data_IF_257496399487
#
_entry.id   IF_257496399487
#
_cell.length_a   1.000
_cell.length_b   1.000
_cell.length_c   1.000
_cell.angle_alpha   90.00
_cell.angle_beta   90.00
_cell.angle_gamma   90.00
#
_symmetry.space_group_name_H-M   'P 1'
#
loop_
_entity.id
_entity.type
_entity.pdbx_description
1 polymer ?
#
# COMPACT_ATOMS: atom_id res chain seq x y z
N UNK A 1 -9.75 -22.29 11.77
CA UNK A 1 -8.39 -21.20 10.78
C UNK A 1 -9.27 -20.14 10.56
N UNK A 2 -8.53 -18.39 10.19
CA UNK A 2 -8.87 -17.60 9.68
C UNK A 2 -7.59 -17.46 8.46
N UNK A 3 -7.96 -17.10 7.49
CA UNK A 3 -6.57 -16.37 6.78
C UNK A 3 -6.27 -14.62 7.47
N UNK A 4 -5.12 -14.77 7.61
CA UNK A 4 -4.47 -13.35 7.79
C UNK A 4 -3.65 -13.00 6.84
N UNK A 5 -3.70 -11.39 7.09
CA UNK A 5 -2.63 -11.04 6.45
C UNK A 5 -0.86 -10.50 7.23
N UNK A 6 -0.40 -10.44 6.18
CA UNK A 6 1.18 -10.24 6.70
C UNK A 6 1.49 -8.75 6.23
N UNK A 7 2.40 -8.80 6.67
CA UNK A 7 3.24 -7.27 6.29
C UNK A 7 3.98 -7.18 4.95
N UNK A 8 4.01 -8.25 4.00
CA UNK A 8 4.54 -8.72 2.75
C UNK A 8 3.19 -8.75 1.95
N UNK A 9 1.64 -8.82 2.65
CA UNK A 9 0.43 -8.43 1.86
C UNK A 9 -0.07 -6.85 1.59
N UNK A 10 0.82 -5.97 2.40
CA UNK A 10 0.49 -4.84 2.62
C UNK A 10 1.25 -3.70 1.20
N UNK A 11 0.56 -3.57 0.25
CA UNK A 11 1.43 -2.74 -1.12
C UNK A 11 0.91 -1.06 -0.61
N UNK A 12 1.22 -0.47 -0.96
CA UNK A 12 1.60 1.27 -0.94
C UNK A 12 -0.10 1.01 -1.49
N UNK A 13 -1.07 0.49 -2.87
CA UNK A 13 -2.05 0.69 -3.53
C UNK A 13 -3.14 -0.17 -3.40
N UNK A 14 -2.45 -1.49 -2.92
CA UNK A 14 -3.74 -2.46 -3.17
C UNK A 14 -3.30 -3.67 -2.04
N UNK A 15 -3.90 -4.58 -1.63
CA UNK A 15 -3.74 -5.45 -0.73
C UNK A 15 -3.03 -6.86 -1.82
N UNK A 16 -2.13 -7.61 -1.58
CA UNK A 16 -1.88 -8.44 -2.51
C UNK A 16 -2.50 -9.64 -1.88
N UNK A 17 -3.28 -10.20 -2.60
CA UNK A 17 -3.89 -11.53 -2.13
C UNK A 17 -3.48 -12.79 -3.17
N UNK A 18 -2.32 -12.46 -3.69
CA UNK A 18 -1.80 -13.78 -4.33
C UNK A 18 -1.13 -14.97 -2.86
N UNK A 19 -0.76 -14.61 -2.08
CA UNK A 19 -0.43 -15.68 -0.72
C UNK A 19 -0.52 -15.10 0.38
N UNK A 20 -2.45 -15.53 0.85
CA UNK A 20 -2.59 -15.16 2.09
C UNK A 20 -2.55 -16.31 2.89
N UNK A 21 -1.50 -15.91 3.87
CA UNK A 21 -1.56 -17.35 5.29
C UNK A 21 -3.20 -17.58 5.48
N UNK A 22 -2.85 -18.90 6.36
CA UNK A 22 -3.99 -18.67 7.53
C UNK A 22 -3.41 -19.10 8.64
N UNK A 23 -4.59 -18.38 9.97
CA UNK A 23 -3.65 -19.22 11.17
C UNK A 23 -5.10 -19.64 12.22
N UNK A 24 -4.63 -20.06 12.84
CA UNK A 24 -5.59 -20.87 13.79
C UNK A 24 -6.12 -19.90 15.45
N UNK A 25 -7.35 -19.53 15.50
CA UNK A 25 -7.42 -18.80 16.54
C UNK A 25 -8.93 -18.75 17.14
N UNK A 26 -9.13 -18.67 18.50
CA UNK A 26 -10.10 -19.04 19.05
C UNK A 26 -11.04 -17.93 18.32
N UNK A 27 -12.51 -17.85 18.46
CA UNK A 27 -13.67 -17.42 17.58
C UNK A 27 -13.81 -16.03 18.21
N UNK A 28 -13.37 -15.87 20.08
CA UNK A 28 -13.46 -14.28 20.37
C UNK A 28 -12.09 -13.13 19.97
N UNK A 29 -10.84 -14.44 19.59
CA UNK A 29 -9.64 -13.61 18.61
C UNK A 29 -10.18 -13.30 17.90
N UNK A 30 -10.75 -14.24 17.00
CA UNK A 30 -11.85 -13.96 15.30
C UNK A 30 -12.41 -12.82 14.99
N UNK A 31 -12.96 -12.53 16.17
CA UNK A 31 -14.01 -11.75 15.90
C UNK A 31 -13.84 -10.06 16.17
N UNK A 32 -12.33 -10.41 17.71
CA UNK A 32 -11.75 -8.99 18.32
C UNK A 32 -10.95 -8.69 16.90
N UNK A 33 -10.14 -9.78 15.76
CA UNK A 33 -8.94 -8.86 15.08
C UNK A 33 -9.37 -9.23 13.29
N UNK A 34 -10.67 -9.13 13.55
CA UNK A 34 -11.39 -8.87 11.79
C UNK A 34 -11.20 -7.76 11.90
N UNK A 35 -10.85 -7.58 10.40
CA UNK A 35 -9.89 -6.07 9.47
C UNK A 35 -11.91 -5.86 8.40
N UNK A 36 -11.86 -4.81 8.94
CA UNK A 36 -13.18 -4.61 8.36
C UNK A 36 -13.04 -3.66 7.49
N UNK A 37 -13.80 -3.47 6.62
CA UNK A 37 -14.12 -2.76 4.94
C UNK A 37 -13.97 -1.06 5.65
N UNK A 38 -13.22 -0.64 4.85
CA UNK A 38 -13.11 1.12 5.11
C UNK A 38 -11.51 1.20 6.02
N UNK A 39 -10.74 0.14 6.42
CA UNK A 39 -9.82 0.81 7.51
C UNK A 39 -8.80 0.68 6.75
N UNK A 40 -7.58 1.54 6.95
CA UNK A 40 -6.43 1.71 6.46
C UNK A 40 -5.33 0.96 7.15
N UNK A 41 -5.04 0.07 6.49
CA UNK A 41 -3.61 -0.69 6.79
C UNK A 41 -2.26 -0.11 6.71
N UNK A 42 -1.52 -0.29 8.03
CA UNK A 42 -0.33 0.61 7.79
C UNK A 42 0.51 -0.48 8.11
N UNK A 43 2.12 -1.07 7.85
CA UNK A 43 3.06 -1.61 7.93
C UNK A 43 3.50 -1.46 9.07
N UNK A 44 3.91 -2.00 10.30
CA UNK A 44 5.07 -1.52 11.17
C UNK A 44 6.26 -1.07 10.61
N UNK A 45 7.25 -1.85 9.71
CA UNK A 45 8.21 -1.61 9.43
C UNK A 45 8.50 -2.06 7.54
N UNK A 46 9.60 -1.82 7.61
CA UNK A 46 10.60 -2.39 6.17
C UNK A 46 11.65 -1.52 5.73
N UNK A 47 11.72 -1.41 4.40
CA UNK A 47 12.47 -0.47 3.81
C UNK A 47 11.65 1.31 4.22
N UNK A 48 12.95 2.19 4.28
CA UNK A 48 13.18 3.05 4.67
C UNK A 48 11.91 3.98 3.97
N UNK A 49 11.72 3.43 2.32
CA UNK A 49 10.93 4.50 1.76
C UNK A 49 9.59 3.85 1.49
N UNK A 50 9.46 2.91 2.49
CA UNK A 50 7.79 2.64 2.84
C UNK A 50 7.24 2.97 3.65
N UNK A 51 7.54 3.12 4.69
CA UNK A 51 7.42 3.51 5.85
C UNK A 51 5.85 4.65 6.11
N UNK A 52 5.44 4.51 6.44
CA UNK A 52 3.64 4.70 6.69
C UNK A 52 2.99 4.77 5.48
N UNK A 53 3.74 3.97 4.49
CA UNK A 53 2.55 3.70 3.18
C UNK A 53 1.55 2.70 3.88
N UNK A 54 0.24 2.51 3.44
CA UNK A 54 -0.78 2.10 3.20
C UNK A 54 -1.78 1.84 2.62
N UNK A 55 -2.93 1.04 2.76
CA UNK A 55 -3.68 0.67 1.59
C UNK A 55 -5.08 0.58 2.27
N UNK A 56 -6.29 1.23 2.20
CA UNK A 56 -7.58 0.68 2.14
C UNK A 56 -8.11 -0.77 2.21
N UNK A 57 -8.19 -0.96 3.24
CA UNK A 57 -9.27 -2.51 3.10
C UNK A 57 -10.51 -2.65 2.84
N UNK A 58 -11.09 -3.04 1.38
CA UNK A 58 -12.31 -3.05 0.97
C UNK A 58 -13.52 -4.21 1.47
N UNK A 59 -12.43 -5.20 2.11
CA UNK A 59 -13.12 -6.41 2.70
C UNK A 59 -13.41 -7.89 1.77
N UNK A 60 -11.71 -8.08 1.31
CA UNK A 60 -11.90 -8.58 -0.06
C UNK A 60 -11.69 -10.05 0.54
N UNK A 61 -11.40 -10.63 1.35
CA UNK A 61 -11.58 -11.46 2.09
C UNK A 61 -12.74 -10.90 2.98
N UNK A 62 -13.87 -12.24 3.69
CA UNK A 62 -14.28 -11.83 5.19
C UNK A 62 -13.99 -12.83 5.98
N UNK A 63 -13.82 -11.85 6.92
CA UNK A 63 -12.91 -12.69 8.62
C UNK A 63 -11.69 -12.77 8.73
N UNK A 64 -11.01 -11.95 7.44
CA UNK A 64 -9.73 -11.95 7.49
C UNK A 64 -9.31 -10.88 8.49
N UNK A 65 -7.71 -11.54 9.52
CA UNK A 65 -7.17 -11.23 10.43
C UNK A 65 -6.11 -10.74 9.58
N UNK A 66 -4.89 -10.07 10.55
CA UNK A 66 -4.15 -9.26 10.08
C UNK A 66 -2.66 -9.82 10.92
N UNK A 67 -1.26 -9.63 10.81
CA UNK A 67 -0.85 -9.79 12.01
C UNK A 67 -0.29 -8.32 12.89
N UNK A 68 0.23 -8.58 13.77
CA UNK A 68 0.50 -7.84 15.12
C UNK A 68 1.27 -6.49 14.32
N UNK A 69 1.84 -6.44 13.37
CA UNK A 69 2.91 -5.43 12.25
C UNK A 69 2.36 -5.26 11.27
N UNK A 70 0.69 -5.18 10.93
CA UNK A 70 0.07 -4.48 10.41
C UNK A 70 -1.06 -3.87 11.42
N UNK A 71 -1.09 -2.70 11.09
CA UNK A 71 -1.90 -1.71 11.67
C UNK A 71 -3.44 -1.33 10.96
N UNK A 72 -4.77 -1.78 11.46
CA UNK A 72 -5.75 -1.45 10.89
C UNK A 72 -6.25 -0.03 11.65
N UNK A 73 -5.91 1.24 10.70
CA UNK A 73 -6.49 2.00 11.17
C UNK A 73 -7.59 2.90 10.89
N UNK A 74 -8.71 2.53 11.88
CA UNK A 74 -9.75 3.41 11.59
C UNK A 74 -10.06 5.00 12.21
N UNK A 75 -10.80 6.05 11.06
CA UNK A 75 -10.75 7.26 11.33
C UNK A 75 -12.50 7.69 12.24
N UNK A 76 -12.67 8.36 12.62
CA UNK A 76 -13.70 8.97 12.86
C UNK A 76 -14.46 10.02 11.76
N UNK A 77 -15.51 8.64 10.66
CA UNK A 77 -15.90 9.82 10.13
C UNK A 77 -16.57 10.80 9.63
N UNK A 78 -17.29 11.36 11.09
CA UNK A 78 -17.52 12.35 11.23
C UNK A 78 -16.68 13.77 10.92
N UNK A 79 -15.35 13.70 10.85
CA UNK A 79 -14.30 14.73 10.95
C UNK A 79 -13.60 13.93 9.13
N UNK A 80 -13.16 12.96 9.03
CA UNK A 80 -12.07 12.31 8.19
C UNK A 80 -12.74 11.40 7.15
N UNK A 81 -12.13 11.09 6.27
CA UNK A 81 -12.78 10.20 5.08
C UNK A 81 -11.22 9.38 5.15
N UNK A 82 -11.08 8.06 5.52
CA UNK A 82 -10.18 7.36 5.70
C UNK A 82 -9.37 7.35 3.72
N UNK A 83 -9.79 8.04 3.12
CA UNK A 83 -9.46 8.00 1.23
C UNK A 83 -8.42 8.94 1.80
N UNK A 84 -9.04 9.71 2.42
CA UNK A 84 -8.12 11.46 2.46
C UNK A 84 -7.06 10.98 3.80
N UNK A 85 -7.13 10.50 4.03
CA UNK A 85 -5.99 9.78 5.03
C UNK A 85 -4.77 9.13 4.58
N UNK A 86 -5.50 8.34 3.74
CA UNK A 86 -4.31 7.75 2.94
C UNK A 86 -3.78 8.27 1.73
N UNK A 87 -4.22 9.36 1.51
CA UNK A 87 -3.22 10.12 0.18
C UNK A 87 -2.37 11.31 1.17
N UNK A 88 -2.35 11.61 2.97
CA UNK A 88 -1.96 12.64 3.60
C UNK A 88 -0.90 11.68 4.27
N UNK A 89 -1.16 10.22 4.33
CA UNK A 89 0.42 9.43 4.83
C UNK A 89 1.25 9.19 3.64
N UNK A 90 0.73 9.06 2.35
CA UNK A 90 1.07 8.96 1.06
C UNK A 90 2.00 10.27 0.37
N UNK A 91 1.83 10.96 1.44
CA UNK A 91 2.25 12.54 0.56
C UNK A 91 3.64 12.32 1.17
N UNK A 92 4.60 13.77 0.66
CA UNK A 92 5.92 14.10 1.43
C UNK A 92 5.72 14.17 3.05
N UNK A 93 4.77 14.92 3.17
CA UNK A 93 4.28 15.51 4.78
C UNK A 93 4.49 14.21 5.50
N UNK A 94 3.38 13.76 5.37
CA UNK A 94 3.68 11.83 5.63
C UNK A 94 4.19 11.02 5.86
N UNK A 95 5.48 10.63 4.62
CA UNK A 95 6.85 10.60 4.21
C UNK A 95 8.12 10.84 5.25
N UNK A 96 7.49 12.10 5.04
CA UNK A 96 8.76 12.85 6.00
C UNK A 96 8.50 12.43 7.59
N UNK A 97 7.45 12.97 7.96
CA UNK A 97 6.72 12.78 9.40
C UNK A 97 7.67 10.78 9.97
N UNK A 98 7.27 9.89 9.55
CA UNK A 98 7.22 9.03 9.21
C UNK A 98 9.41 8.44 9.37
N UNK A 99 9.59 9.48 8.33
CA UNK A 99 10.93 9.10 8.36
C UNK A 99 11.44 9.62 9.83
N UNK A 100 11.34 10.58 9.79
CA UNK A 100 12.04 11.77 11.22
C UNK A 100 11.70 10.62 12.39
N UNK A 101 10.62 10.25 12.67
CA UNK A 101 9.95 9.98 14.06
C UNK A 101 10.25 7.89 14.03
N UNK A 102 10.82 7.28 12.88
CA UNK A 102 11.17 5.74 12.82
C UNK A 102 12.20 5.89 13.90
N UNK A 103 12.08 4.51 14.30
CA UNK A 103 13.17 3.98 14.93
C UNK A 103 13.85 2.95 13.51
N UNK A 104 15.49 3.57 13.46
CA UNK A 104 16.08 3.39 12.26
C UNK A 104 17.26 2.02 13.08
N UNK A 105 17.55 0.98 12.06
CA UNK A 105 18.65 0.20 12.04
C UNK A 105 19.46 0.44 11.05
N UNK A 106 20.52 -0.37 10.73
CA UNK A 106 21.31 -0.34 9.47
C UNK A 106 20.56 -0.11 7.96
N UNK A 107 19.55 -1.46 8.20
CA UNK A 107 18.97 -1.66 6.93
C UNK A 107 17.39 -1.78 7.06
N UNK A 108 16.67 -1.00 8.07
CA UNK A 108 14.76 -1.29 8.68
C UNK A 108 14.87 -0.02 9.20
N UNK A 109 13.79 0.37 8.76
CA UNK A 109 12.98 1.26 9.46
C UNK A 109 11.42 0.60 10.42
N UNK A 110 11.03 1.11 11.44
CA UNK A 110 10.40 1.16 11.94
C UNK A 110 9.05 1.91 12.90
N UNK A 111 7.90 1.94 12.51
CA UNK A 111 7.14 3.20 13.24
C UNK A 111 6.51 1.81 14.42
N UNK A 112 5.65 2.44 14.88
CA UNK A 112 4.94 2.22 16.14
C UNK A 112 3.19 2.83 16.14
N UNK A 113 2.20 2.07 16.56
CA UNK A 113 1.06 2.67 16.84
C UNK A 113 1.15 3.77 17.32
N UNK A 114 1.95 4.55 18.64
CA UNK A 114 1.91 5.83 19.13
C UNK A 114 2.06 6.56 18.58
N UNK A 115 3.17 6.51 17.38
CA UNK A 115 4.02 7.20 16.33
C UNK A 115 2.68 7.74 15.27
N UNK A 116 1.79 6.50 15.21
CA UNK A 116 0.46 6.55 14.21
C UNK A 116 -0.65 7.38 14.25
N UNK A 117 -0.77 7.39 15.81
CA UNK A 117 -1.69 8.49 16.34
C UNK A 117 -1.19 9.70 16.94
N UNK A 118 0.35 10.07 17.10
CA UNK A 118 0.59 11.58 16.87
C UNK A 118 0.84 11.97 15.61
N UNK A 119 0.38 11.41 14.76
CA UNK A 119 0.56 12.55 13.41
C UNK A 119 -0.42 13.38 13.14
N UNK A 120 0.06 14.52 13.24
CA UNK A 120 -0.88 15.71 13.02
C UNK A 120 -0.96 15.89 11.59
N UNK A 121 -2.58 15.82 11.62
CA UNK A 121 -3.18 15.71 10.14
C UNK A 121 -3.62 17.39 9.98
N UNK A 122 -4.15 18.28 8.91
CA UNK A 122 -5.09 18.67 8.52
C UNK A 122 -6.69 18.19 8.02
N UNK A 123 -7.35 18.86 8.78
CA UNK A 123 -8.99 18.34 8.75
C UNK A 123 -10.43 19.22 8.10
N UNK A 124 -9.90 19.57 6.85
CA UNK A 124 -10.72 20.36 6.20
C UNK A 124 -12.26 20.11 6.29
N UNK A 125 -13.32 20.61 6.15
CA UNK A 125 -14.93 20.30 5.82
C UNK A 125 -14.83 18.91 5.02
N UNK A 126 -15.90 17.84 5.38
CA UNK A 126 -16.14 16.66 4.63
C UNK A 126 -16.06 16.66 2.69
N UNK A 127 -16.60 17.84 2.78
CA UNK A 127 -17.30 18.28 1.04
C UNK A 127 -15.75 18.67 0.40
N UNK A 128 -14.81 19.48 1.48
CA UNK A 128 -13.48 19.52 0.82
C UNK A 128 -12.36 18.24 0.64
N UNK A 129 -12.64 17.34 1.65
CA UNK A 129 -11.66 16.13 1.39
C UNK A 129 -12.47 15.29 0.60
N UNK A 130 -13.58 15.37 -0.31
CA UNK A 130 -14.24 14.81 -1.20
C UNK A 130 -13.75 15.37 -2.71
N UNK A 131 -13.83 16.61 -2.32
CA UNK A 131 -13.39 17.13 -3.46
C UNK A 131 -11.53 17.12 -4.11
N UNK A 132 -10.85 16.93 -3.06
CA UNK A 132 -9.47 16.42 -2.87
C UNK A 132 -9.54 15.28 -3.67
N UNK A 133 -10.26 14.19 -3.23
CA UNK A 133 -10.10 12.75 -3.48
C UNK A 133 -10.39 12.45 -4.92
N UNK A 134 -11.35 13.19 -5.15
CA UNK A 134 -12.02 13.42 -6.34
C UNK A 134 -10.53 13.56 -7.74
N UNK A 135 -10.12 14.47 -7.18
CA UNK A 135 -8.98 14.98 -7.88
C UNK A 135 -8.31 14.05 -7.70
N UNK A 136 -7.62 13.32 -6.83
CA UNK A 136 -6.07 12.86 -6.85
C UNK A 136 -6.31 11.37 -7.33
N UNK A 137 -7.71 11.07 -7.25
CA UNK A 137 -7.97 9.80 -7.84
C UNK A 137 -8.20 9.76 -9.32
N UNK A 138 -8.49 10.63 -10.29
CA UNK A 138 -8.65 11.05 -11.29
C UNK A 138 -7.13 11.00 -11.84
N UNK A 139 -6.27 12.02 -11.24
CA UNK A 139 -4.76 11.83 -11.69
C UNK A 139 -4.01 11.31 -11.60
N UNK A 140 -4.40 10.09 -10.06
CA UNK A 140 -3.58 8.87 -9.91
C UNK A 140 -4.01 7.75 -10.86
N UNK A 141 -5.51 7.82 -11.67
CA UNK A 141 -5.79 6.84 -12.05
C UNK A 141 -5.20 6.94 -13.54
N UNK A 142 -5.11 8.40 -14.22
CA UNK A 142 -4.32 8.69 -15.26
C UNK A 142 -2.95 8.30 -15.29
N UNK A 143 -2.38 8.67 -14.03
CA UNK A 143 -0.50 8.39 -14.01
C UNK A 143 -0.15 6.61 -14.41
N UNK A 144 -0.97 6.24 -13.69
CA UNK A 144 -0.98 4.59 -13.36
C UNK A 144 -1.30 4.10 -14.74
N UNK A 145 -2.49 4.69 -15.75
CA UNK A 145 -2.33 4.46 -16.80
C UNK A 145 -1.14 4.47 -17.90
N UNK A 146 -0.21 5.38 -17.83
CA UNK A 146 0.80 5.68 -18.53
C UNK A 146 1.73 5.17 -18.45
N UNK A 147 2.11 4.99 -16.63
CA UNK A 147 2.52 3.70 -16.11
C UNK A 147 3.03 2.77 -16.88
N UNK A 148 2.05 1.66 -16.68
CA UNK A 148 1.45 0.49 -17.50
C UNK A 148 1.65 0.61 -18.63
N UNK A 149 1.03 1.49 -19.44
CA UNK A 149 1.72 1.52 -20.95
C UNK A 149 3.45 1.62 -20.80
N UNK A 150 4.14 2.34 -20.16
CA UNK A 150 5.84 2.70 -20.36
C UNK A 150 6.13 1.09 -20.26
N UNK A 151 5.25 0.50 -19.08
CA UNK A 151 6.05 -0.86 -18.23
C UNK A 151 6.32 -1.75 -19.57
N UNK A 152 5.08 -1.83 -20.29
CA UNK A 152 4.54 -3.01 -21.29
C UNK A 152 5.36 -2.65 -22.44
N UNK A 153 5.92 -0.82 -23.23
CA UNK A 153 6.96 -0.66 -23.88
C UNK A 153 8.14 -1.38 -23.69
N UNK A 154 8.71 -1.04 -22.61
CA UNK A 154 10.29 -1.08 -21.77
C UNK A 154 10.08 -2.87 -22.31
N UNK A 155 9.17 -3.77 -21.71
CA UNK A 155 9.13 -5.12 -21.77
C UNK A 155 9.11 -5.97 -23.21
N UNK A 156 8.29 -4.90 -24.03
CA UNK A 156 8.28 -4.95 -25.72
C UNK A 156 9.75 -5.44 -26.05
N UNK A 157 10.53 -3.48 -25.99
CA UNK A 157 11.65 -3.92 -26.07
C UNK A 157 13.07 -4.64 -25.81
N UNK A 158 12.65 -5.37 -24.41
CA UNK A 158 13.84 -5.58 -24.04
C UNK A 158 13.58 -7.38 -25.18
N UNK A 159 12.15 -7.56 -24.88
CA UNK A 159 11.84 -8.87 -25.81
C UNK A 159 12.47 -8.50 -27.24
N UNK A 160 12.26 -7.61 -28.04
CA UNK A 160 12.49 -7.18 -29.15
C UNK A 160 14.40 -7.16 -29.07
N UNK A 161 14.97 -6.22 -28.43
CA UNK A 161 16.41 -6.70 -27.97
C UNK A 161 16.97 -8.28 -27.88
N UNK A 162 16.38 -9.26 -27.13
CA UNK A 162 16.66 -10.58 -27.11
C UNK A 162 16.69 -11.22 -28.11
N UNK A 163 15.40 -10.98 -29.55
CA UNK A 163 15.02 -11.82 -30.49
C UNK A 163 16.21 -11.23 -31.69
N UNK A 164 16.98 -9.55 -31.57
CA UNK A 164 17.61 -8.96 -32.35
C UNK A 164 19.29 -9.66 -32.63
N UNK A 165 19.81 -9.73 -31.03
CA UNK A 165 21.13 -10.71 -30.62
C UNK A 165 20.66 -12.13 -31.11
N UNK A 166 19.69 -12.42 -30.96
CA UNK A 166 19.59 -14.18 -31.88
C UNK A 166 19.67 -14.20 -33.04
N UNK A 167 19.09 -13.40 -33.58
CA UNK A 167 18.90 -13.35 -35.33
C UNK A 167 20.84 -12.98 -35.77
N UNK A 168 21.04 -12.02 -35.34
CA UNK A 168 21.90 -11.25 -35.72
C UNK A 168 23.10 -12.38 -35.71
N UNK A 169 23.92 -12.94 -33.98
CA UNK A 169 24.23 -14.10 -33.96
C UNK A 169 24.11 -15.35 -34.70
N UNK A 170 23.11 -15.56 -34.97
CA UNK A 170 23.00 -17.00 -35.60
C UNK A 170 23.10 -16.72 -37.04
N UNK A 171 23.03 -15.97 -37.36
CA UNK A 171 22.93 -15.21 -38.65
C UNK A 171 21.77 -15.68 -39.84
N UNK A 172 20.89 -15.39 -39.08
CA UNK A 172 19.72 -15.17 -39.37
C UNK A 172 18.75 -14.17 -39.80
N UNK A 173 19.59 -12.99 -39.49
CA UNK A 173 19.86 -11.56 -40.16
C UNK A 173 21.06 -11.15 -40.16
N UNK A 174 21.33 -10.81 -41.37
CA UNK A 174 22.45 -10.35 -41.94
C UNK A 174 22.45 -8.98 -41.73
N UNK A 175 23.83 -8.36 -40.92
CA UNK A 175 24.27 -7.10 -40.83
C UNK A 175 24.69 -6.23 -41.84
#
# INVERSE_FOLDING_TARGET
SRPYLRVANVKAEHVDLQDVATIMVTIEEAEKYALKPGELLMTEGGDRDKLGRGTIWHGEIPGCLHQNHVFAVQVDEKYMLTKFLDYLTASPVGREYFDLTAKKTTNLASTNATTILQFSVPIPPLTEQEKIITILDRNTATINEVIAEKETLVSDLESYKKSLIYEVVTGKRRV
#
